data_IF_853316278783
#
_entry.id   IF_853316278783
#
_cell.length_a   1.000
_cell.length_b   1.000
_cell.length_c   1.000
_cell.angle_alpha   90.00
_cell.angle_beta   90.00
_cell.angle_gamma   90.00
#
_symmetry.space_group_name_H-M   'P 1'
#
loop_
_entity.id
_entity.type
_entity.pdbx_description
1 polymer ?
#
# COMPACT_ATOMS: atom_id res chain seq x y z
N UNK A 1 6.77 32.74 -3.76
CA UNK A 1 4.82 32.53 -4.19
C UNK A 1 4.40 31.52 -3.10
N UNK A 2 2.78 32.01 -2.53
CA UNK A 2 2.43 30.28 -1.45
C UNK A 2 3.08 28.83 -1.27
N UNK A 3 2.96 28.72 -3.06
CA UNK A 3 3.56 27.65 -3.24
C UNK A 3 5.24 27.08 -2.91
N UNK A 4 6.10 27.82 -3.16
CA UNK A 4 7.53 28.01 -2.64
C UNK A 4 7.38 27.70 -1.41
N UNK A 5 6.94 28.38 -0.38
CA UNK A 5 7.13 28.30 0.83
C UNK A 5 6.35 26.89 1.39
N UNK A 6 5.45 26.83 0.68
CA UNK A 6 4.57 25.07 1.29
C UNK A 6 5.55 24.23 1.13
N UNK A 7 6.34 24.19 -0.60
CA UNK A 7 7.46 23.31 -0.75
C UNK A 7 8.30 23.15 -0.16
N UNK A 8 8.97 24.58 -0.15
CA UNK A 8 10.16 24.47 0.99
C UNK A 8 10.52 23.89 2.73
N UNK A 9 8.97 24.50 2.84
CA UNK A 9 8.89 23.23 4.49
C UNK A 9 8.68 22.01 4.31
N UNK A 10 7.72 21.57 3.69
CA UNK A 10 7.84 20.06 2.95
C UNK A 10 9.38 19.73 2.69
N UNK A 11 9.76 20.06 1.67
CA UNK A 11 11.40 19.61 1.58
C UNK A 11 12.88 19.35 2.97
N UNK A 12 12.27 20.76 3.39
CA UNK A 12 13.31 20.49 5.15
C UNK A 12 12.47 19.53 5.66
N UNK A 13 11.35 19.25 5.56
CA UNK A 13 10.33 18.55 6.34
C UNK A 13 10.95 16.75 6.24
N UNK A 14 10.87 16.90 5.14
CA UNK A 14 10.91 15.62 4.23
C UNK A 14 12.77 15.02 4.38
N UNK A 15 13.46 16.10 4.33
CA UNK A 15 15.10 16.32 4.45
C UNK A 15 15.25 15.27 6.63
N UNK A 16 14.16 16.30 6.79
CA UNK A 16 14.66 15.86 8.58
C UNK A 16 14.01 14.25 8.42
N UNK A 17 12.98 13.54 7.85
CA UNK A 17 12.85 12.33 7.86
C UNK A 17 13.45 11.45 7.18
N UNK A 18 14.24 11.83 6.30
CA UNK A 18 14.99 10.99 5.49
C UNK A 18 16.01 11.18 5.92
N UNK A 19 16.70 12.06 7.13
CA UNK A 19 18.02 11.29 7.52
C UNK A 19 17.82 10.78 8.62
N UNK A 20 16.74 10.70 9.31
CA UNK A 20 16.14 9.60 10.71
C UNK A 20 16.14 8.34 9.81
N UNK A 21 15.28 7.87 8.62
CA UNK A 21 15.29 6.86 8.14
C UNK A 21 16.83 6.59 7.77
N UNK A 22 17.98 7.14 7.20
CA UNK A 22 18.93 6.43 6.81
C UNK A 22 19.58 6.35 8.27
N UNK A 23 19.82 7.20 9.49
CA UNK A 23 20.20 6.45 10.64
C UNK A 23 19.76 5.14 10.71
N UNK A 24 18.44 5.40 10.36
CA UNK A 24 17.44 3.84 11.05
C UNK A 24 18.23 2.47 10.26
N UNK A 25 19.00 2.73 9.29
CA UNK A 25 19.55 2.22 8.12
C UNK A 25 20.87 1.45 8.92
N UNK A 26 21.49 1.80 9.94
CA UNK A 26 22.37 1.23 11.52
C UNK A 26 21.86 -0.55 11.69
N UNK A 27 20.58 -0.49 11.72
CA UNK A 27 19.82 -1.84 12.54
C UNK A 27 20.10 -3.14 10.94
N UNK A 28 20.18 -2.57 10.04
CA UNK A 28 20.57 -3.55 8.10
C UNK A 28 21.86 -4.26 8.82
N UNK A 29 23.07 -3.11 9.28
CA UNK A 29 23.99 -3.86 9.57
C UNK A 29 24.34 -4.57 10.61
N UNK A 30 23.31 -4.29 11.77
CA UNK A 30 23.50 -5.52 13.09
C UNK A 30 22.79 -6.53 12.82
N UNK A 31 21.94 -6.96 12.03
CA UNK A 31 21.26 -8.02 11.15
C UNK A 31 22.10 -8.72 10.19
N UNK A 32 22.63 -8.29 9.74
CA UNK A 32 23.88 -8.91 8.73
C UNK A 32 25.41 -9.47 9.84
N UNK A 33 25.39 -8.42 10.83
CA UNK A 33 26.24 -9.92 11.53
C UNK A 33 25.69 -10.60 12.37
N UNK A 34 23.97 -10.87 12.44
CA UNK A 34 23.91 -11.99 13.42
C UNK A 34 23.06 -12.73 12.79
N UNK A 35 22.83 -12.49 11.30
CA UNK A 35 22.46 -13.67 10.20
C UNK A 35 22.39 -13.21 8.96
N UNK A 36 21.93 -13.99 7.93
CA UNK A 36 21.83 -13.82 6.56
C UNK A 36 20.40 -13.11 6.32
N UNK A 37 20.44 -11.58 6.44
CA UNK A 37 18.90 -10.83 5.69
C UNK A 37 18.80 -11.18 4.36
N UNK A 38 18.01 -11.00 3.99
CA UNK A 38 17.50 -10.21 2.89
C UNK A 38 17.30 -9.09 2.74
N UNK A 39 18.55 -8.87 1.89
CA UNK A 39 18.97 -7.50 1.04
C UNK A 39 17.49 -6.70 0.24
N UNK A 40 17.22 -7.33 -0.68
CA UNK A 40 16.07 -7.27 -1.11
C UNK A 40 14.69 -6.48 -0.83
N UNK A 41 14.45 -7.50 0.35
CA UNK A 41 13.19 -7.61 1.13
C UNK A 41 13.49 -6.09 2.39
N UNK A 42 14.85 -5.68 2.68
CA UNK A 42 15.26 -5.10 3.52
C UNK A 42 14.75 -3.98 2.76
N UNK A 43 15.99 -3.53 1.35
CA UNK A 43 15.65 -2.52 0.95
C UNK A 43 14.10 -1.93 0.56
N UNK A 44 13.03 -2.71 0.07
CA UNK A 44 11.94 -2.62 -0.12
C UNK A 44 11.16 -2.10 0.95
N UNK A 45 11.66 -2.67 2.12
CA UNK A 45 10.81 -1.75 3.61
C UNK A 45 11.50 -0.45 3.64
N UNK A 46 12.59 -0.60 3.16
CA UNK A 46 13.01 1.37 3.41
C UNK A 46 12.62 2.05 2.12
N UNK A 47 12.38 1.62 1.36
CA UNK A 47 12.05 2.42 0.28
C UNK A 47 10.59 2.79 0.72
N UNK A 48 9.78 1.79 0.78
CA UNK A 48 8.11 1.67 1.53
C UNK A 48 7.94 2.79 2.67
N UNK A 49 8.54 2.84 3.58
CA UNK A 49 8.40 3.62 4.87
C UNK A 49 8.76 5.12 4.21
N UNK A 50 10.30 5.30 3.26
CA UNK A 50 10.26 6.38 2.62
C UNK A 50 9.32 7.25 1.92
N UNK A 51 8.65 6.64 1.47
CA UNK A 51 7.25 7.12 0.44
C UNK A 51 6.25 7.19 1.30
N UNK A 52 5.95 5.98 2.24
CA UNK A 52 4.93 6.60 3.23
C UNK A 52 5.12 7.49 4.14
N UNK A 53 6.37 7.79 4.40
CA UNK A 53 6.53 9.06 5.26
C UNK A 53 6.73 10.68 4.50
N UNK A 54 6.82 10.45 2.96
CA UNK A 54 6.62 11.67 1.89
C UNK A 54 5.20 11.80 1.54
N UNK A 55 4.43 10.50 2.03
CA UNK A 55 3.14 10.44 1.66
C UNK A 55 2.24 11.85 3.08
N UNK A 56 2.76 11.26 3.99
CA UNK A 56 1.99 11.27 5.71
C UNK A 56 2.47 13.04 5.88
N UNK A 57 4.29 13.41 5.65
CA UNK A 57 4.24 14.70 5.81
C UNK A 57 3.69 16.11 5.77
N UNK A 58 3.10 15.56 4.25
CA UNK A 58 1.67 17.23 4.23
C UNK A 58 0.59 16.97 4.85
N UNK A 59 0.59 15.43 5.10
CA UNK A 59 -0.79 16.10 6.08
C UNK A 59 -0.61 16.09 7.19
N UNK A 60 0.49 16.03 7.99
CA UNK A 60 0.38 16.84 9.30
C UNK A 60 1.17 18.21 9.24
N UNK A 61 1.29 18.28 7.88
CA UNK A 61 1.80 19.94 8.14
C UNK A 61 0.38 20.58 7.96
N UNK A 62 -0.77 19.53 7.14
CA UNK A 62 -2.16 20.96 7.31
C UNK A 62 -2.65 20.53 8.56
N UNK A 63 -2.23 19.85 9.48
CA UNK A 63 -3.00 19.91 10.47
C UNK A 63 -2.11 21.18 11.51
N UNK A 64 -0.71 20.98 11.72
CA UNK A 64 -0.48 22.57 11.71
C UNK A 64 -0.39 24.00 11.56
N UNK A 65 -1.19 23.86 9.95
CA UNK A 65 -2.00 25.10 9.56
C UNK A 65 -3.08 25.62 10.43
N UNK A 66 -3.82 24.81 11.21
CA UNK A 66 -5.37 24.60 11.76
C UNK A 66 -4.92 25.10 12.39
N UNK A 67 -4.49 24.90 13.31
CA UNK A 67 -3.74 25.39 15.14
C UNK A 67 -2.69 26.38 15.48
N UNK A 68 -3.09 27.55 16.21
CA UNK A 68 -1.34 28.11 16.40
C UNK A 68 -1.27 27.38 18.06
N UNK A 69 -1.56 26.17 18.62
CA UNK A 69 -1.48 25.73 19.68
C UNK A 69 -0.69 24.36 19.23
N UNK A 70 0.90 23.89 19.69
CA UNK A 70 1.56 23.27 19.17
C UNK A 70 1.07 21.69 19.57
N UNK A 71 0.74 21.58 21.19
CA UNK A 71 0.16 20.49 21.48
C UNK A 71 -1.30 20.02 20.56
N UNK A 72 -2.07 20.52 20.53
CA UNK A 72 -3.28 20.75 19.33
C UNK A 72 -3.53 19.72 18.02
N UNK A 73 -1.74 20.96 17.55
CA UNK A 73 -1.35 20.57 16.02
C UNK A 73 -0.43 19.48 15.96
N UNK A 74 -0.26 18.53 17.16
CA UNK A 74 0.38 17.23 16.93
C UNK A 74 -0.92 16.49 17.18
N UNK A 75 -1.71 16.55 17.81
CA UNK A 75 -2.96 15.70 18.30
C UNK A 75 -3.60 15.36 16.80
N UNK A 76 -3.87 16.52 16.49
CA UNK A 76 -4.21 16.89 14.68
C UNK A 76 -3.68 16.48 14.35
N UNK A 77 -2.42 16.18 13.97
CA UNK A 77 -1.11 15.75 12.95
C UNK A 77 -1.12 14.40 13.24
N UNK A 78 -1.34 13.67 14.44
CA UNK A 78 -1.57 12.21 14.52
C UNK A 78 -2.85 11.28 13.68
N UNK A 79 -3.91 12.37 14.53
CA UNK A 79 -5.19 11.87 13.60
C UNK A 79 -5.34 11.81 12.50
N UNK A 80 -4.67 12.80 11.71
CA UNK A 80 -5.42 13.14 10.25
C UNK A 80 -4.33 11.81 9.43
N UNK A 81 -3.07 11.73 10.17
CA UNK A 81 -2.51 10.60 9.84
C UNK A 81 -3.02 9.13 9.82
N UNK A 82 -3.56 9.21 10.67
CA UNK A 82 -4.29 7.97 10.96
C UNK A 82 -5.12 7.48 10.19
N UNK A 83 -6.14 8.34 9.75
CA UNK A 83 -7.05 9.03 8.86
C UNK A 83 -6.76 8.22 7.65
N UNK A 84 -5.69 8.93 7.31
CA UNK A 84 -5.02 8.92 5.91
C UNK A 84 -5.02 7.35 5.96
N UNK A 85 -4.27 6.64 6.70
CA UNK A 85 -3.76 5.21 6.87
C UNK A 85 -4.76 4.28 7.06
N UNK A 86 -5.67 4.37 7.61
CA UNK A 86 -6.88 3.47 7.56
C UNK A 86 -8.58 3.79 7.18
N UNK A 87 -8.31 4.86 5.69
CA UNK A 87 -9.24 5.21 5.62
C UNK A 87 -10.65 4.15 4.72
N UNK A 88 -9.66 3.06 3.89
CA UNK A 88 -10.34 1.96 3.69
C UNK A 88 -11.16 1.05 4.78
N UNK A 89 -10.55 1.23 6.10
CA UNK A 89 -11.06 0.22 7.06
C UNK A 89 -12.21 0.86 7.22
N UNK A 90 -11.99 2.41 7.77
CA UNK A 90 -13.10 3.55 8.25
C UNK A 90 -14.01 3.32 7.55
N UNK A 91 -13.85 3.47 5.70
CA UNK A 91 -14.97 3.45 5.07
C UNK A 91 -15.84 1.86 4.87
N UNK A 92 -15.02 1.07 4.63
CA UNK A 92 -15.42 -0.74 4.74
C UNK A 92 -16.89 -1.05 5.98
N UNK A 93 -16.35 0.01 7.09
CA UNK A 93 -17.18 -0.38 7.66
C UNK A 93 -19.22 0.24 7.64
N UNK A 94 -19.02 1.27 6.97
CA UNK A 94 -19.98 1.67 6.59
C UNK A 94 -20.76 0.74 5.03
N UNK A 95 -20.01 1.04 4.00
CA UNK A 95 -20.25 -0.18 2.70
C UNK A 95 -18.97 -0.52 2.14
N UNK A 96 -18.88 -1.65 1.67
CA UNK A 96 -18.15 -2.25 0.71
C UNK A 96 -18.03 -1.67 -0.50
N UNK A 97 -18.85 -1.43 -1.12
CA UNK A 97 -18.98 -0.60 -2.62
C UNK A 97 -18.10 0.72 -2.06
N UNK A 98 -18.52 1.30 -0.74
CA UNK A 98 -17.96 2.57 -1.27
C UNK A 98 -16.18 2.22 -0.26
N UNK A 99 -15.70 1.38 -0.09
CA UNK A 99 -14.32 1.22 -0.01
C UNK A 99 -13.73 0.91 -0.93
N UNK A 100 -14.14 0.06 -1.95
CA UNK A 100 -13.72 0.15 -3.40
C UNK A 100 -13.28 1.46 -4.09
N UNK A 101 -13.99 2.54 -3.74
CA UNK A 101 -13.82 4.05 -4.20
C UNK A 101 -12.64 4.40 -3.93
N UNK A 102 -12.82 4.13 -2.40
CA UNK A 102 -11.51 4.96 -1.82
C UNK A 102 -10.30 3.69 -1.41
N UNK A 103 -10.44 2.59 -1.58
CA UNK A 103 -9.32 1.74 -1.88
C UNK A 103 -7.93 2.13 -2.45
N UNK A 104 -8.32 2.58 -3.80
CA UNK A 104 -6.46 3.20 -4.42
C UNK A 104 -6.49 4.76 -3.84
N UNK A 105 -7.05 5.35 -2.81
CA UNK A 105 -6.60 6.47 -1.86
C UNK A 105 -5.54 5.68 -0.43
N UNK A 106 -6.05 4.63 -0.51
CA UNK A 106 -5.18 3.75 1.10
C UNK A 106 -3.62 3.62 0.55
N UNK A 107 -2.95 4.50 1.89
CA UNK A 107 -1.81 4.42 1.92
C UNK A 107 -0.99 2.99 2.11
N UNK A 108 -1.96 2.30 3.05
CA UNK A 108 -1.47 1.43 3.99
C UNK A 108 -1.84 -0.06 2.78
N UNK A 109 -2.95 -0.20 1.52
CA UNK A 109 -2.52 -1.27 0.86
C UNK A 109 -1.36 -1.66 0.21
N UNK A 110 -0.43 -0.03 -0.48
CA UNK A 110 0.31 -0.32 -1.47
C UNK A 110 1.48 -0.51 -0.53
N UNK A 111 1.39 0.15 1.18
CA UNK A 111 2.71 -0.69 1.93
C UNK A 111 2.88 -1.87 2.55
N UNK A 112 1.78 -2.54 2.29
CA UNK A 112 2.36 -3.73 2.53
C UNK A 112 2.33 -5.14 1.25
N UNK A 113 2.39 -4.08 0.01
CA UNK A 113 3.41 -4.74 -1.26
C UNK A 113 4.98 -4.71 -0.96
N UNK A 114 4.87 -3.34 -0.59
CA UNK A 114 6.47 -2.82 -0.62
C UNK A 114 7.44 -3.60 0.83
N UNK A 115 6.43 -3.86 1.86
CA UNK A 115 7.10 -4.43 3.06
C UNK A 115 7.30 -5.96 2.37
N UNK A 116 6.49 -7.03 1.35
CA UNK A 116 6.97 -7.67 1.36
C UNK A 116 8.35 -8.23 -0.04
N UNK A 117 8.42 -6.60 -0.22
CA UNK A 117 9.79 -6.47 -1.47
C UNK A 117 9.67 -6.42 -2.99
N UNK A 118 8.27 -6.16 -3.07
CA UNK A 118 7.55 -6.16 -4.43
C UNK A 118 6.81 -4.81 -4.43
N UNK A 119 7.57 -3.86 -5.05
CA UNK A 119 7.46 -2.39 -5.65
C UNK A 119 6.76 -2.22 -7.10
N UNK A 120 6.16 -1.96 -6.94
CA UNK A 120 4.85 -1.51 -7.55
C UNK A 120 4.75 -0.14 -8.00
N UNK A 121 4.27 -0.05 -9.46
CA UNK A 121 4.13 1.71 -10.36
C UNK A 121 3.07 1.88 -10.01
N UNK A 122 1.42 1.00 -9.42
CA UNK A 122 0.70 1.58 -8.71
C UNK A 122 0.86 2.16 -7.38
N UNK A 123 1.70 1.73 -6.72
CA UNK A 123 1.69 1.93 -5.07
C UNK A 123 2.29 3.39 -5.27
N UNK A 124 3.61 3.87 -5.70
CA UNK A 124 4.40 4.83 -5.45
C UNK A 124 3.51 5.71 -6.42
N UNK A 125 2.54 5.72 -7.50
CA UNK A 125 1.68 6.79 -7.86
C UNK A 125 0.45 7.13 -6.75
N UNK A 126 0.32 5.82 -6.25
CA UNK A 126 -1.01 6.27 -5.15
C UNK A 126 -0.32 7.25 -3.97
N UNK A 127 1.01 7.20 -3.65
CA UNK A 127 1.86 7.81 -2.66
C UNK A 127 2.08 9.13 -2.92
N UNK A 128 2.38 9.58 -4.39
CA UNK A 128 2.48 10.67 -4.85
C UNK A 128 1.13 11.43 -5.21
N UNK A 129 0.14 10.98 -5.19
CA UNK A 129 -1.16 11.12 -5.06
C UNK A 129 -1.56 11.79 -4.36
N UNK A 130 -1.43 11.15 -3.23
CA UNK A 130 -1.77 11.13 -1.68
C UNK A 130 -0.89 12.57 -1.01
N UNK A 131 0.58 12.80 -1.45
CA UNK A 131 0.94 13.90 -1.21
C UNK A 131 0.88 15.51 -2.15
N UNK A 132 0.58 14.67 -3.13
CA UNK A 132 0.21 15.83 -3.81
C UNK A 132 -1.01 16.85 -3.30
N UNK A 133 -1.27 16.04 -3.08
CA UNK A 133 -3.58 16.07 -2.59
C UNK A 133 -3.34 16.85 -1.23
N UNK A 134 -2.18 16.39 -0.40
CA UNK A 134 -2.03 17.31 1.06
C UNK A 134 -1.30 18.49 0.54
N UNK A 135 -0.34 18.71 -0.47
CA UNK A 135 0.78 19.70 -0.78
C UNK A 135 -0.49 20.61 -1.32
N UNK A 136 -1.28 20.27 -2.24
CA UNK A 136 -2.40 21.41 -2.75
C UNK A 136 -3.14 22.06 -1.82
N UNK A 137 -3.29 21.23 -1.10
CA UNK A 137 -4.69 21.57 0.15
C UNK A 137 -3.50 22.47 1.12
N UNK A 138 -2.54 22.41 1.72
CA UNK A 138 -1.50 23.62 2.47
C UNK A 138 -1.45 24.53 0.88
N UNK A 139 -1.29 24.68 0.55
CA UNK A 139 -1.24 26.13 -0.76
C UNK A 139 -2.07 26.85 -0.61
N UNK A 140 -3.71 25.72 -0.45
CA UNK A 140 -4.89 26.40 -0.78
C UNK A 140 -5.27 27.12 0.55
N UNK A 141 -4.60 26.48 1.74
CA UNK A 141 -5.15 27.16 3.20
C UNK A 141 -4.15 28.18 3.65
N UNK A 142 -3.06 28.13 3.38
CA UNK A 142 -2.16 29.30 3.12
C UNK A 142 -2.23 30.53 2.50
N UNK A 143 -2.86 30.18 0.95
CA UNK A 143 -3.23 31.62 0.32
C UNK A 143 -4.77 32.01 0.73
N UNK A 144 -5.55 31.62 1.83
CA UNK A 144 -6.43 31.78 2.12
C UNK A 144 -6.72 33.42 2.71
N UNK A 145 -5.59 33.56 3.56
CA UNK A 145 -5.93 35.14 3.74
C UNK A 145 -5.48 35.94 2.59
N UNK A 146 -5.38 35.96 1.41
CA UNK A 146 -5.28 36.77 -0.15
C UNK A 146 -6.38 36.75 -0.75
N UNK A 147 -7.36 36.16 -0.28
CA UNK A 147 -8.28 35.47 -0.52
C UNK A 147 -9.24 36.96 -1.26
N UNK A 148 -9.97 37.65 -2.62
CA UNK A 148 -10.60 38.38 -2.55
C UNK A 148 -12.34 37.83 -2.11
N UNK A 149 -12.84 38.45 -1.20
CA UNK A 149 -14.44 38.15 -0.37
C UNK A 149 -15.26 37.09 -1.59
N UNK A 150 -15.22 37.69 -3.27
CA UNK A 150 -16.14 37.58 -4.02
C UNK A 150 -15.57 37.27 -5.53
N UNK A 151 -15.41 36.64 -6.26
CA UNK A 151 -15.46 36.75 -7.33
C UNK A 151 -16.36 35.69 -8.25
N UNK A 152 -16.89 36.72 -9.31
CA UNK A 152 -18.41 36.07 -10.37
C UNK A 152 -19.59 35.50 -9.54
N UNK A 153 -19.64 36.44 -8.56
CA UNK A 153 -20.82 36.29 -8.14
C UNK A 153 -21.34 35.15 -6.75
N UNK A 154 -20.36 34.22 -6.38
CA UNK A 154 -19.90 33.23 -5.68
C UNK A 154 -19.19 33.27 -4.24
N UNK A 155 -19.30 33.10 -3.33
CA UNK A 155 -18.10 33.07 -2.21
C UNK A 155 -17.16 32.82 -2.52
N UNK A 156 -15.41 32.73 -2.41
CA UNK A 156 -14.71 32.40 -3.92
C UNK A 156 -14.23 30.98 -2.86
N UNK A 157 -14.68 30.73 -1.33
CA UNK A 157 -14.03 29.61 -0.82
C UNK A 157 -14.68 28.39 -1.69
N UNK A 158 -16.05 28.72 -2.23
CA UNK A 158 -16.49 27.92 -3.19
C UNK A 158 -16.09 27.21 -3.98
N UNK A 159 -15.77 27.83 -5.13
CA UNK A 159 -14.86 27.62 -6.19
C UNK A 159 -13.13 26.66 -5.86
N UNK A 160 -12.41 26.65 -4.50
CA UNK A 160 -11.53 26.27 -4.43
C UNK A 160 -11.91 25.03 -3.41
N UNK A 161 -13.41 24.74 -2.93
CA UNK A 161 -13.51 23.29 -2.34
C UNK A 161 -14.11 22.71 -3.61
N UNK A 162 -14.76 23.30 -4.38
CA UNK A 162 -15.10 22.02 -5.65
C UNK A 162 -13.81 21.65 -6.51
N UNK A 163 -12.98 22.64 -6.64
CA UNK A 163 -11.45 22.42 -7.13
C UNK A 163 -10.60 21.49 -6.15
N UNK A 164 -10.96 21.52 -5.10
CA UNK A 164 -10.25 20.17 -4.55
C UNK A 164 -10.93 19.10 -4.50
N UNK A 165 -12.34 18.73 -4.52
CA UNK A 165 -12.86 18.03 -4.40
C UNK A 165 -12.63 17.13 -5.92
N UNK A 166 -13.08 17.98 -6.93
CA UNK A 166 -12.54 17.64 -8.30
C UNK A 166 -11.17 16.60 -8.49
N UNK A 167 -10.61 17.48 -8.14
CA UNK A 167 -8.86 17.36 -7.57
C UNK A 167 -8.96 15.84 -7.15
N UNK A 168 -9.56 15.54 -5.61
CA UNK A 168 -9.61 14.10 -5.08
C UNK A 168 -10.04 12.90 -6.05
N UNK A 169 -11.48 13.77 -6.58
CA UNK A 169 -11.61 12.27 -7.73
C UNK A 169 -10.60 12.23 -9.15
N UNK A 170 -9.87 13.42 -9.61
CA UNK A 170 -9.24 12.69 -10.73
C UNK A 170 -8.29 12.31 -10.30
N UNK A 171 -7.44 12.44 -9.19
CA UNK A 171 -6.56 11.59 -8.01
C UNK A 171 -7.15 9.83 -8.33
N UNK A 172 -8.41 9.52 -7.94
CA UNK A 172 -8.47 8.33 -7.59
C UNK A 172 -8.96 7.58 -8.63
N UNK A 173 -9.95 8.58 -9.62
CA UNK A 173 -10.11 7.92 -10.77
C UNK A 173 -8.57 7.49 -11.55
N UNK A 174 -7.80 8.32 -11.69
CA UNK A 174 -6.56 8.30 -12.17
C UNK A 174 -5.73 7.25 -11.58
N UNK A 175 -5.74 7.03 -10.12
CA UNK A 175 -4.79 5.53 -9.64
C UNK A 175 -5.68 4.27 -10.30
N UNK A 176 -6.95 4.34 -9.57
CA UNK A 176 -7.85 2.99 -10.13
C UNK A 176 -7.82 2.49 -11.87
N UNK A 177 -7.55 3.92 -12.88
CA UNK A 177 -7.15 3.61 -13.67
C UNK A 177 -5.45 2.56 -14.09
N UNK A 178 -4.71 3.68 -13.47
CA UNK A 178 -3.57 2.88 -13.23
C UNK A 178 -3.55 1.85 -12.69
N UNK A 179 -3.91 1.52 -11.88
CA UNK A 179 -3.77 0.07 -10.91
C UNK A 179 -4.24 -1.20 -12.07
N UNK A 180 -5.62 -0.55 -12.81
CA UNK A 180 -6.18 -1.87 -13.98
C UNK A 180 -5.52 -1.40 -15.17
N UNK A 181 -4.44 -0.80 -15.53
CA UNK A 181 -3.91 -0.72 -16.32
C UNK A 181 -2.13 -1.43 -16.50
N UNK A 182 -1.49 -1.08 -15.45
CA UNK A 182 -0.56 -1.55 -15.22
C UNK A 182 -0.09 -2.66 -14.41
N UNK A 183 0.26 -3.39 -15.36
CA UNK A 183 1.11 -4.67 -15.01
C UNK A 183 2.58 -4.80 -14.64
N UNK A 184 3.04 -3.63 -14.50
CA UNK A 184 4.28 -3.34 -14.42
C UNK A 184 4.19 -3.77 -12.43
N UNK A 185 4.81 -4.66 -11.94
CA UNK A 185 5.47 -5.23 -11.06
C UNK A 185 7.00 -5.24 -10.83
N UNK A 186 7.85 -5.08 -10.17
CA UNK A 186 9.19 -4.55 -9.70
C UNK A 186 9.49 -5.39 -9.01
N UNK A 187 9.49 -6.87 -8.79
CA UNK A 187 10.03 -7.62 -7.37
C UNK A 187 11.94 -7.11 -7.18
N UNK A 188 12.26 -6.66 -6.37
CA UNK A 188 13.27 -5.91 -5.66
C UNK A 188 13.88 -7.07 -4.96
N UNK A 189 13.46 -8.22 -4.35
CA UNK A 189 13.56 -9.54 -3.30
C UNK A 189 15.29 -10.16 -4.10
N UNK A 190 16.32 -10.59 -3.49
CA UNK A 190 17.58 -10.74 -3.59
C UNK A 190 17.64 -12.18 -3.99
N UNK A 191 16.44 -12.78 -4.33
CA UNK A 191 16.08 -14.68 -4.49
C UNK A 191 14.84 -14.26 -5.74
N UNK A 192 14.27 -13.26 -6.57
CA UNK A 192 13.23 -13.06 -7.36
C UNK A 192 12.24 -13.98 -6.77
N UNK A 193 11.77 -14.52 -5.67
CA UNK A 193 11.40 -15.44 -4.98
C UNK A 193 10.10 -15.25 -5.51
N UNK A 194 9.38 -14.15 -6.27
CA UNK A 194 8.20 -14.37 -6.92
C UNK A 194 7.97 -13.60 -8.66
N UNK A 195 9.35 -14.55 -8.98
CA UNK A 195 9.75 -14.46 -10.04
C UNK A 195 9.46 -16.05 -11.25
N UNK A 196 8.16 -16.06 -12.19
CA UNK A 196 8.26 -17.83 -12.57
C UNK A 196 9.04 -18.13 -13.53
N UNK A 197 9.93 -18.87 -13.34
CA UNK A 197 10.95 -19.85 -14.05
C UNK A 197 10.30 -19.42 -15.32
N UNK A 198 11.09 -19.65 -16.28
CA UNK A 198 11.05 -19.75 -17.79
C UNK A 198 10.19 -20.06 -18.57
N UNK A 199 10.08 -21.53 -17.58
CA UNK A 199 9.23 -22.82 -18.02
C UNK A 199 7.91 -22.62 -17.65
N UNK A 200 7.59 -22.22 -16.63
CA UNK A 200 6.00 -21.91 -16.39
C UNK A 200 5.51 -20.67 -16.81
N UNK A 201 6.36 -19.60 -17.15
CA UNK A 201 6.11 -18.65 -18.50
C UNK A 201 5.61 -19.08 -19.26
N UNK A 202 6.62 -20.10 -20.28
CA UNK A 202 5.88 -20.87 -21.48
C UNK A 202 4.99 -21.60 -21.20
N UNK A 203 5.00 -22.79 -19.80
CA UNK A 203 3.25 -23.80 -19.59
C UNK A 203 1.97 -22.15 -19.76
N UNK A 204 2.24 -21.34 -18.83
CA UNK A 204 1.47 -20.30 -19.34
C UNK A 204 0.76 -19.66 -20.65
N UNK A 205 1.86 -19.13 -21.79
CA UNK A 205 1.53 -19.22 -22.81
C UNK A 205 1.18 -20.22 -23.57
N UNK A 206 1.34 -21.69 -23.20
CA UNK A 206 0.35 -22.36 -23.77
C UNK A 206 -0.99 -22.80 -23.29
N UNK A 207 -1.36 -22.21 -22.54
CA UNK A 207 -2.66 -22.78 -21.92
C UNK A 207 -3.88 -22.58 -23.01
N UNK A 208 -4.44 -22.95 -23.51
CA UNK A 208 -5.54 -22.90 -24.46
C UNK A 208 -6.68 -21.61 -24.01
N UNK A 209 -7.13 -21.36 -24.99
CA UNK A 209 -7.70 -19.91 -24.57
C UNK A 209 -9.63 -20.18 -23.90
N UNK A 210 -9.72 -21.30 -24.24
CA UNK A 210 -11.10 -22.07 -24.16
C UNK A 210 -11.47 -22.92 -23.30
N UNK A 211 -10.32 -22.76 -22.32
CA UNK A 211 -10.17 -23.38 -20.74
C UNK A 211 -9.52 -22.44 -19.70
N UNK A 212 -9.81 -21.84 -18.98
CA UNK A 212 -9.53 -20.86 -17.56
C UNK A 212 -9.36 -22.41 -16.90
N UNK A 213 -7.55 -22.29 -15.99
CA UNK A 213 -7.29 -22.91 -15.08
C UNK A 213 -7.69 -22.21 -13.36
N UNK A 214 -8.32 -22.92 -13.02
CA UNK A 214 -8.82 -22.70 -11.72
C UNK A 214 -7.77 -22.82 -10.85
N UNK A 215 -7.45 -22.16 -9.84
CA UNK A 215 -6.10 -22.68 -8.78
C UNK A 215 -6.27 -22.35 -7.55
N UNK A 216 -6.99 -23.40 -6.69
CA UNK A 216 -7.75 -22.77 -5.69
C UNK A 216 -6.52 -23.14 -4.49
N UNK A 217 -5.83 -22.45 -3.45
CA UNK A 217 -5.17 -22.38 -2.58
C UNK A 217 -5.69 -22.36 -1.41
N UNK A 218 -5.52 -23.65 -0.53
CA UNK A 218 -5.96 -23.27 0.97
C UNK A 218 -5.02 -23.21 1.86
N UNK A 219 -4.71 -21.99 2.74
CA UNK A 219 -3.51 -21.61 3.68
C UNK A 219 -4.18 -21.43 4.93
N UNK A 220 -3.40 -21.58 5.85
CA UNK A 220 -3.31 -21.94 7.45
C UNK A 220 -3.42 -20.11 7.36
N UNK A 221 -3.75 -19.05 8.05
CA UNK A 221 -3.66 -17.98 8.76
C UNK A 221 -2.58 -17.59 9.32
N UNK A 222 -2.52 -18.37 10.21
CA UNK A 222 -1.24 -18.26 11.10
C UNK A 222 -0.77 -19.56 11.07
N UNK A 223 1.16 -19.53 10.77
CA UNK A 223 1.72 -20.63 10.34
C UNK A 223 3.28 -20.72 11.59
N UNK A 224 3.96 -21.75 11.82
CA UNK A 224 4.80 -21.66 12.48
C UNK A 224 5.91 -20.60 12.01
N UNK A 225 6.85 -19.88 12.89
CA UNK A 225 8.14 -19.26 12.73
C UNK A 225 8.64 -19.70 11.22
N UNK A 226 9.69 -20.63 10.78
CA UNK A 226 10.00 -21.25 9.96
C UNK A 226 9.02 -21.17 8.58
N UNK A 227 7.87 -21.28 8.54
CA UNK A 227 7.29 -21.16 7.38
C UNK A 227 6.50 -20.34 7.17
N UNK A 228 6.54 -18.92 7.91
CA UNK A 228 6.21 -17.61 7.48
C UNK A 228 6.73 -17.07 6.30
N UNK A 229 7.95 -17.21 6.39
CA UNK A 229 8.32 -17.04 4.76
C UNK A 229 8.00 -18.07 3.37
N UNK A 230 7.99 -18.79 3.53
CA UNK A 230 7.80 -19.88 2.63
C UNK A 230 5.76 -19.65 2.41
N UNK A 231 5.41 -19.36 3.49
CA UNK A 231 3.52 -18.73 3.00
C UNK A 231 3.77 -17.55 2.15
N UNK A 232 4.60 -16.71 2.58
CA UNK A 232 4.76 -15.75 1.60
C UNK A 232 5.25 -15.34 0.54
N UNK A 233 6.13 -16.69 0.50
CA UNK A 233 6.83 -16.86 -0.74
C UNK A 233 5.64 -17.61 -1.94
N UNK A 234 4.97 -18.48 -1.27
CA UNK A 234 3.85 -19.49 -2.34
C UNK A 234 2.28 -18.40 -2.42
N UNK A 235 2.15 -17.46 -1.63
CA UNK A 235 1.10 -16.72 -1.77
C UNK A 235 2.15 -15.22 -3.30
N UNK A 236 2.70 -15.13 -2.89
CA UNK A 236 3.72 -14.25 -4.35
C UNK A 236 3.39 -15.16 -5.72
N UNK A 237 4.05 -16.48 -5.42
CA UNK A 237 4.38 -17.22 -6.66
C UNK A 237 2.82 -17.42 -7.55
N UNK A 238 1.56 -17.65 -6.65
CA UNK A 238 0.56 -17.77 -7.14
C UNK A 238 -0.21 -16.82 -8.07
N UNK A 239 -0.13 -15.10 -6.81
CA UNK A 239 -0.29 -13.63 -7.49
C UNK A 239 0.04 -13.65 -8.61
N UNK A 240 1.71 -13.72 -8.83
CA UNK A 240 2.15 -13.63 -10.47
C UNK A 240 1.95 -14.84 -11.33
N UNK A 241 1.12 -16.09 -11.05
CA UNK A 241 0.94 -16.59 -12.13
C UNK A 241 -1.13 -16.36 -12.40
N UNK A 242 -1.48 -15.31 -11.89
CA UNK A 242 -2.40 -15.23 -11.90
C UNK A 242 -2.53 -13.52 -12.60
N UNK A 243 -1.50 -12.88 -12.19
CA UNK A 243 -1.26 -11.73 -13.04
C UNK A 243 -0.56 -11.70 -14.61
N UNK A 244 -0.23 -13.25 -14.86
CA UNK A 244 0.83 -13.51 -16.14
C UNK A 244 -0.58 -13.95 -16.52
N UNK A 245 -1.27 -14.76 -16.23
CA UNK A 245 -2.09 -15.61 -16.80
C UNK A 245 -3.32 -15.04 -17.21
N UNK A 246 -3.32 -13.66 -17.04
CA UNK A 246 -4.99 -12.76 -17.13
C UNK A 246 -6.36 -13.97 -16.94
N UNK A 247 -7.00 -13.83 -18.45
CA UNK A 247 -8.39 -14.24 -18.07
C UNK A 247 -8.47 -16.08 -18.25
N UNK A 248 -6.79 -16.35 -18.36
CA UNK A 248 -6.51 -18.00 -18.73
C UNK A 248 -6.64 -18.56 -17.25
N UNK A 249 -5.95 -18.05 -16.38
CA UNK A 249 -5.98 -18.72 -15.00
C UNK A 249 -6.28 -17.60 -13.90
N UNK A 250 -7.32 -18.54 -13.12
CA UNK A 250 -7.91 -17.99 -11.99
C UNK A 250 -7.24 -18.31 -10.27
N UNK A 251 -7.13 -17.27 -9.89
CA UNK A 251 -6.28 -17.97 -8.43
C UNK A 251 -7.37 -17.52 -7.60
N UNK A 252 -7.71 -18.43 -6.55
CA UNK A 252 -8.63 -18.60 -5.04
C UNK A 252 -7.95 -18.80 -4.10
N UNK A 253 -7.38 -17.95 -3.11
CA UNK A 253 -6.45 -17.94 -1.89
C UNK A 253 -7.75 -17.83 -0.86
N UNK A 254 -7.97 -19.11 -0.25
CA UNK A 254 -8.97 -19.38 0.76
C UNK A 254 -7.97 -19.51 2.08
N UNK A 255 -7.86 -18.44 2.87
CA UNK A 255 -7.17 -18.41 4.02
C UNK A 255 -8.50 -20.17 5.26
N UNK A 256 -7.92 -20.70 5.66
CA UNK A 256 -8.51 -22.29 6.12
C UNK A 256 -8.35 -22.13 8.00
N UNK A 257 -9.00 -22.19 8.84
CA UNK A 257 -8.76 -22.15 10.34
C UNK A 257 -8.93 -23.57 10.67
N UNK A 258 -9.06 -24.43 11.34
CA UNK A 258 -9.73 -26.29 11.90
C UNK A 258 -10.92 -25.71 11.91
N UNK A 259 -11.75 -26.63 11.45
CA UNK A 259 -13.29 -26.33 11.49
C UNK A 259 -14.51 -25.26 10.99
N UNK A 260 -13.79 -24.32 10.20
CA UNK A 260 -14.32 -24.27 8.92
C UNK A 260 -14.96 -24.82 7.77
N UNK A 261 -15.70 -24.12 7.13
CA UNK A 261 -16.69 -24.55 5.83
C UNK A 261 -15.58 -24.77 4.91
N UNK A 262 -14.44 -23.59 4.64
CA UNK A 262 -13.58 -23.61 3.92
C UNK A 262 -12.43 -24.83 4.25
N UNK A 263 -12.49 -25.03 5.19
CA UNK A 263 -11.76 -26.42 5.95
C UNK A 263 -12.10 -27.93 5.69
N UNK A 264 -13.18 -27.85 5.71
CA UNK A 264 -14.04 -28.77 5.65
C UNK A 264 -13.85 -28.98 4.09
N UNK A 265 -14.31 -28.42 3.20
CA UNK A 265 -14.53 -28.13 1.55
C UNK A 265 -13.56 -28.72 1.28
N UNK A 266 -12.33 -28.05 1.64
CA UNK A 266 -10.37 -28.51 1.77
C UNK A 266 -10.62 -30.27 1.68
N UNK A 267 -10.56 -30.62 2.45
CA UNK A 267 -10.77 -32.62 2.83
C UNK A 267 -11.52 -32.84 2.21
N UNK A 268 -12.80 -32.44 2.20
CA UNK A 268 -13.70 -33.65 1.47
C UNK A 268 -13.86 -33.62 -0.01
N UNK A 269 -13.37 -32.70 -0.70
CA UNK A 269 -13.61 -32.51 -2.26
C UNK A 269 -11.66 -32.90 -2.67
N UNK A 270 -11.01 -32.42 -1.81
CA UNK A 270 -9.17 -32.41 -2.78
C UNK A 270 -8.67 -33.16 -1.72
N UNK A 271 -8.93 -33.76 -0.29
CA UNK A 271 -8.04 -34.53 0.30
C UNK A 271 -7.30 -33.89 1.04
N UNK A 272 -7.40 -32.01 1.25
CA UNK A 272 -6.27 -31.62 2.03
C UNK A 272 -6.51 -31.69 3.58
N UNK A 273 -5.69 -32.36 4.15
CA UNK A 273 -5.59 -32.28 5.57
C UNK A 273 -4.95 -31.65 6.58
N UNK A 274 -5.20 -31.09 8.02
CA UNK A 274 -3.93 -30.07 8.68
C UNK A 274 -3.51 -30.75 8.80
N UNK A 275 -1.63 -30.18 8.74
CA UNK A 275 -0.43 -30.88 9.61
C UNK A 275 -0.53 -29.88 10.91
N UNK A 276 -0.50 -31.03 11.66
CA UNK A 276 -0.03 -30.07 12.97
C UNK A 276 1.60 -30.38 12.64
N UNK A 277 2.19 -29.04 12.96
CA UNK A 277 3.90 -29.01 13.11
C UNK A 277 3.63 -28.32 14.61
N UNK A 278 4.81 -28.88 14.93
CA UNK A 278 5.24 -28.70 16.66
C UNK A 278 5.85 -27.49 16.67
N UNK A 279 5.31 -26.82 16.99
CA UNK A 279 6.11 -25.11 17.60
C UNK A 279 7.08 -24.97 17.99
N UNK A 280 8.46 -24.99 17.65
CA UNK A 280 9.29 -25.18 18.26
C UNK A 280 9.49 -24.13 19.38
N UNK A 281 9.29 -22.97 19.35
CA UNK A 281 9.42 -21.63 19.81
C UNK A 281 8.85 -21.83 21.18
N UNK A 282 8.10 -23.12 22.23
CA UNK A 282 7.90 -22.95 23.38
C UNK A 282 9.02 -24.23 24.27
N UNK A 283 9.96 -23.54 24.66
CA UNK A 283 11.05 -23.64 25.58
C UNK A 283 11.11 -23.12 26.78
#
# INVERSE_FOLDING_TARGET
TDLEIVLGKYAATLGIYSAALVLAVQYVLVLWFLGSPDLGLMFGNYVGYWLVGAALVPVGMLASLLTANMTVAFILGAVFCGAVIFIDTLVGSFSADASRLVAPLSVFNPFWDFSKGVLTVSGLLAFVSVAGFFLYLNTLMAGRRHWPREADGYPMWSHHTVRAVALAVALVAGNAVVARVTFLRLDVTAERLSSLSDETRRLIAALPDDRAVFIQAFLSPVVPEPFVQARSNLIGILQEIDALGGPKVEVLIQDTEPFTDAAVSAREKFGILPRAMRDLSGG
#
